data_IF_329831743397
#
_entry.id   IF_329831743397
#
_cell.length_a   1.000
_cell.length_b   1.000
_cell.length_c   1.000
_cell.angle_alpha   90.00
_cell.angle_beta   90.00
_cell.angle_gamma   90.00
#
_symmetry.space_group_name_H-M   'P 1'
#
loop_
_entity.id
_entity.type
_entity.pdbx_description
1 polymer ?
#
# COMPACT_ATOMS: atom_id res chain seq x y z
N UNK A 1 9.65 -7.28 14.19
CA UNK A 1 10.14 -5.92 14.32
C UNK A 1 11.66 -6.51 13.88
N UNK A 2 12.66 -6.98 14.37
CA UNK A 2 13.91 -6.42 13.80
C UNK A 2 14.15 -6.60 12.30
N UNK A 3 13.67 -7.76 11.90
CA UNK A 3 13.61 -7.61 10.22
C UNK A 3 13.49 -6.61 9.56
N UNK A 4 12.44 -5.76 10.22
CA UNK A 4 11.49 -4.60 9.78
C UNK A 4 12.59 -3.19 10.02
N UNK A 5 13.34 -2.90 10.99
CA UNK A 5 14.46 -2.66 11.16
C UNK A 5 15.77 -1.90 10.21
N UNK A 6 15.21 -3.02 8.91
CA UNK A 6 16.09 -2.71 7.87
C UNK A 6 15.41 -1.86 7.26
N UNK A 7 14.11 -1.68 6.93
CA UNK A 7 13.65 -0.46 5.97
C UNK A 7 13.62 0.97 6.91
N UNK A 8 13.77 0.50 8.36
CA UNK A 8 14.01 1.96 9.09
C UNK A 8 15.28 2.64 8.74
N UNK A 9 16.33 1.94 8.86
CA UNK A 9 17.53 2.01 8.24
C UNK A 9 18.16 2.29 7.08
N UNK A 10 17.17 1.66 6.14
CA UNK A 10 17.10 2.06 4.76
C UNK A 10 16.47 3.71 4.66
N UNK A 11 15.78 3.77 4.92
CA UNK A 11 15.05 5.62 5.10
C UNK A 11 16.01 6.74 5.79
N UNK A 12 16.93 5.96 6.71
CA UNK A 12 17.89 6.86 7.77
C UNK A 12 19.13 6.83 7.32
N UNK A 13 19.61 7.11 5.67
CA UNK A 13 20.95 7.48 5.80
C UNK A 13 21.94 7.91 6.78
N UNK A 14 23.16 7.05 7.14
CA UNK A 14 23.61 7.29 8.50
C UNK A 14 23.60 6.48 9.38
N UNK A 15 22.78 5.60 9.47
CA UNK A 15 21.90 4.38 10.48
C UNK A 15 23.22 3.51 10.16
N UNK A 16 23.72 2.83 11.34
CA UNK A 16 24.72 2.07 11.33
C UNK A 16 23.95 0.52 10.58
N UNK A 17 24.66 -0.34 10.13
CA UNK A 17 23.77 -1.91 9.79
C UNK A 17 23.89 -2.66 10.69
N UNK A 18 22.74 -3.59 10.72
CA UNK A 18 22.18 -4.66 12.20
C UNK A 18 22.51 -5.88 11.59
N UNK A 19 22.26 -6.97 13.19
CA UNK A 19 22.05 -8.03 12.91
C UNK A 19 20.59 -7.73 12.76
N UNK A 20 20.02 -7.91 11.37
CA UNK A 20 17.95 -7.93 11.56
C UNK A 20 17.68 -8.91 11.42
N UNK A 21 18.77 -9.75 11.44
CA UNK A 21 18.00 -11.63 11.91
C UNK A 21 17.98 -12.27 13.14
N UNK A 22 18.92 -11.24 14.20
CA UNK A 22 19.35 -11.45 15.45
C UNK A 22 18.73 -11.93 16.24
N UNK A 23 16.98 -11.82 16.11
CA UNK A 23 15.90 -12.99 16.99
C UNK A 23 15.28 -14.46 16.39
N UNK A 24 16.03 -14.57 15.16
CA UNK A 24 15.83 -15.69 14.19
C UNK A 24 17.12 -16.89 13.83
N UNK A 25 16.62 -17.77 14.13
CA UNK A 25 17.75 -19.38 13.84
C UNK A 25 18.22 -18.89 12.25
N UNK A 26 17.34 -18.60 11.44
CA UNK A 26 18.44 -18.56 9.90
C UNK A 26 18.84 -17.42 9.91
N UNK A 27 19.72 -16.83 9.67
CA UNK A 27 20.67 -15.75 9.71
C UNK A 27 21.68 -15.58 8.70
N UNK A 28 22.10 -16.74 7.38
CA UNK A 28 23.19 -16.52 6.78
C UNK A 28 22.65 -16.01 5.85
N UNK A 29 22.22 -14.99 5.58
CA UNK A 29 21.79 -14.57 4.22
C UNK A 29 22.64 -14.12 3.02
N UNK A 30 24.26 -14.29 3.53
CA UNK A 30 25.09 -13.97 2.21
C UNK A 30 25.37 -12.14 2.89
N UNK A 31 24.67 -11.26 3.20
CA UNK A 31 25.10 -10.04 3.08
C UNK A 31 23.54 -9.47 2.79
N UNK A 32 22.50 -10.23 2.09
CA UNK A 32 21.90 -9.78 1.09
C UNK A 32 21.23 -8.25 1.65
N UNK A 33 21.02 -8.77 2.39
CA UNK A 33 19.80 -7.65 3.74
C UNK A 33 20.28 -6.60 4.18
N UNK A 34 21.78 -6.50 3.94
CA UNK A 34 22.71 -5.25 5.07
C UNK A 34 22.78 -4.78 3.22
N UNK A 35 22.98 -5.50 2.24
CA UNK A 35 23.63 -5.03 0.82
C UNK A 35 22.40 -3.79 0.27
N UNK A 36 20.84 -4.51 0.52
CA UNK A 36 20.04 -3.27 0.22
C UNK A 36 19.61 -2.18 0.90
N UNK A 37 19.66 -2.71 2.24
CA UNK A 37 19.89 -1.06 3.70
C UNK A 37 20.73 -0.25 3.06
N UNK A 38 22.10 -0.52 2.84
CA UNK A 38 23.30 0.31 2.19
C UNK A 38 23.29 1.18 0.49
N UNK A 39 22.63 0.44 0.04
CA UNK A 39 22.15 0.53 -1.23
C UNK A 39 21.58 1.64 -1.13
N UNK A 40 20.33 1.40 -0.12
CA UNK A 40 18.85 2.86 0.09
C UNK A 40 19.93 4.13 0.28
N UNK A 41 20.66 3.68 1.39
CA UNK A 41 21.00 4.68 2.69
C UNK A 41 22.28 5.37 1.66
N UNK A 42 22.78 4.83 0.61
CA UNK A 42 24.07 5.25 -0.48
C UNK A 42 23.29 6.14 -1.32
N UNK A 43 22.07 6.02 -2.05
CA UNK A 43 21.11 6.68 -2.89
C UNK A 43 20.32 8.00 -2.10
N UNK A 44 19.57 7.91 -1.49
CA UNK A 44 19.32 8.47 -0.38
C UNK A 44 20.09 9.89 0.12
N UNK A 45 21.33 9.78 0.61
CA UNK A 45 22.26 10.56 1.18
C UNK A 45 23.06 11.42 0.29
N UNK A 46 22.71 10.68 -0.88
CA UNK A 46 23.42 11.86 -2.48
C UNK A 46 22.52 12.95 -2.90
N UNK A 47 20.89 12.85 -2.29
CA UNK A 47 20.00 13.67 -2.37
C UNK A 47 19.95 15.17 -1.42
N UNK A 48 18.50 16.12 -1.95
CA UNK A 48 18.06 16.77 -0.89
C UNK A 48 17.00 15.69 0.20
N UNK A 49 17.39 14.64 0.12
CA UNK A 49 16.43 13.59 1.29
C UNK A 49 16.18 13.93 2.04
N UNK A 50 17.09 15.61 2.91
CA UNK A 50 16.40 15.56 4.44
C UNK A 50 14.88 16.00 4.20
N UNK A 51 14.70 16.69 3.39
CA UNK A 51 13.42 17.65 2.68
C UNK A 51 12.33 16.92 3.52
N UNK A 52 12.48 15.49 3.29
CA UNK A 52 11.24 14.19 3.18
C UNK A 52 11.71 13.51 4.04
N UNK A 53 12.53 13.07 4.56
CA UNK A 53 13.17 12.14 5.86
C UNK A 53 11.78 11.48 6.71
N UNK A 54 11.93 13.25 7.01
CA UNK A 54 10.23 12.71 8.13
C UNK A 54 9.07 12.05 7.71
N UNK A 55 8.96 12.36 6.36
CA UNK A 55 7.86 11.90 6.03
C UNK A 55 7.78 10.25 5.46
N UNK A 56 8.84 9.85 4.49
CA UNK A 56 9.22 8.56 4.20
C UNK A 56 9.64 7.81 5.59
N UNK A 57 10.25 7.64 6.44
CA UNK A 57 10.19 7.57 8.24
C UNK A 57 8.86 7.32 8.53
N UNK A 58 7.89 8.10 8.54
CA UNK A 58 6.63 8.14 9.28
C UNK A 58 5.47 7.00 8.54
N UNK A 59 6.14 6.94 7.45
CA UNK A 59 5.12 6.04 6.30
C UNK A 59 5.91 5.01 6.52
N UNK A 60 6.98 4.62 6.22
CA UNK A 60 7.71 3.47 6.69
C UNK A 60 7.89 2.46 8.31
N UNK A 61 7.50 3.90 8.79
CA UNK A 61 7.27 3.07 10.49
C UNK A 61 5.76 2.63 10.54
N UNK A 62 4.56 3.16 9.75
CA UNK A 62 3.23 2.86 9.61
C UNK A 62 3.69 1.09 9.10
N UNK A 63 4.08 0.98 8.10
CA UNK A 63 4.00 0.02 7.03
C UNK A 63 4.39 -1.31 8.61
N UNK A 64 6.28 -0.57 9.06
CA UNK A 64 6.85 -1.48 9.77
C UNK A 64 5.52 -2.74 11.15
N UNK A 65 4.86 -1.25 11.28
CA UNK A 65 3.95 -1.62 12.73
C UNK A 65 3.31 -2.72 12.24
N UNK A 66 1.89 -2.24 10.52
CA UNK A 66 1.22 -3.04 9.89
C UNK A 66 2.10 -4.44 10.10
N UNK A 67 2.66 -4.94 9.34
CA UNK A 67 3.70 -5.62 9.67
C UNK A 67 3.72 -6.87 10.71
N UNK A 68 4.40 -6.05 11.59
CA UNK A 68 4.29 -6.63 13.05
C UNK A 68 3.24 -7.14 14.02
N UNK A 69 2.46 -6.13 13.68
CA UNK A 69 0.95 -6.75 14.42
C UNK A 69 -0.11 -7.95 13.43
N UNK A 70 0.13 -7.69 12.07
CA UNK A 70 -0.70 -9.11 11.44
C UNK A 70 0.67 -9.89 11.34
N UNK A 71 2.01 -10.23 11.83
CA UNK A 71 2.50 -12.07 11.56
C UNK A 71 2.09 -12.10 12.70
N UNK A 72 1.40 -12.01 14.00
CA UNK A 72 2.02 -12.74 15.27
C UNK A 72 0.77 -13.93 15.42
N UNK A 73 0.79 -14.54 16.24
CA UNK A 73 -0.31 -15.73 16.40
C UNK A 73 -1.53 -15.07 16.36
N UNK A 74 -2.78 -15.97 15.46
CA UNK A 74 -3.86 -15.51 15.02
C UNK A 74 -4.83 -14.78 15.91
N UNK A 75 -4.74 -15.30 17.62
CA UNK A 75 -5.55 -14.84 17.92
C UNK A 75 -4.88 -13.03 18.66
N UNK A 76 -3.79 -12.58 18.79
CA UNK A 76 -3.31 -11.28 18.54
C UNK A 76 -3.27 -10.70 17.78
N UNK A 77 -3.60 -11.12 16.58
CA UNK A 77 -3.86 -9.89 15.73
C UNK A 77 -4.50 -9.13 15.73
N UNK A 78 -5.79 -9.54 15.75
CA UNK A 78 -7.17 -8.66 15.65
C UNK A 78 -6.90 -7.58 17.04
N UNK A 79 -6.57 -7.85 18.14
CA UNK A 79 -6.65 -6.99 19.63
C UNK A 79 -5.12 -6.23 19.42
N UNK A 80 -4.08 -6.27 18.49
CA UNK A 80 -3.27 -5.97 18.73
C UNK A 80 -3.39 -4.57 17.62
N UNK A 81 -4.11 -4.84 16.15
CA UNK A 81 -4.48 -3.55 15.48
C UNK A 81 -5.19 -2.39 15.71
N UNK A 82 -6.37 -3.43 16.61
CA UNK A 82 -7.46 -2.15 16.59
C UNK A 82 -6.59 -1.58 17.74
N UNK A 83 -6.16 -2.07 18.70
CA UNK A 83 -4.96 -1.12 20.24
C UNK A 83 -4.08 -0.19 19.09
N UNK A 84 -3.68 -0.58 18.03
CA UNK A 84 -2.65 0.37 17.63
C UNK A 84 -3.34 1.50 16.63
N UNK A 85 -4.64 1.52 16.17
CA UNK A 85 -5.31 2.16 15.50
C UNK A 85 -6.29 3.00 16.21
N UNK A 86 -6.16 2.55 17.56
CA UNK A 86 -6.96 3.38 18.37
C UNK A 86 -5.82 4.78 18.97
N UNK A 87 -4.44 4.80 19.07
CA UNK A 87 -3.73 5.64 19.03
C UNK A 87 -3.36 6.61 17.82
N UNK A 88 -3.96 6.02 16.68
CA UNK A 88 -3.92 7.04 15.32
C UNK A 88 -5.87 7.41 14.87
N UNK A 89 -6.31 7.01 16.21
CA UNK A 89 -7.95 7.51 15.25
C UNK A 89 -8.17 8.77 15.29
N UNK A 90 -7.70 9.35 16.34
CA UNK A 90 -8.01 10.91 16.06
C UNK A 90 -7.16 11.64 14.83
N UNK A 91 -6.51 11.15 14.79
CA UNK A 91 -5.76 11.66 12.74
C UNK A 91 -7.17 11.27 11.93
N UNK A 92 -7.27 10.50 11.93
CA UNK A 92 -8.09 9.67 10.95
C UNK A 92 -9.39 9.12 11.69
N UNK A 93 -10.31 9.58 12.01
CA UNK A 93 -11.36 9.26 12.86
C UNK A 93 -12.59 8.83 11.58
N UNK A 94 -12.44 8.64 10.27
CA UNK A 94 -13.32 8.25 9.30
C UNK A 94 -13.07 6.88 9.23
N UNK A 95 -11.78 6.68 9.52
CA UNK A 95 -11.51 4.93 9.25
C UNK A 95 -11.52 3.95 9.79
N UNK A 96 -12.03 3.07 9.53
CA UNK A 96 -11.99 2.18 10.81
C UNK A 96 -10.49 1.14 10.71
N UNK A 97 -10.58 0.32 11.99
CA UNK A 97 -9.19 -0.61 11.91
C UNK A 97 -8.31 -0.84 10.85
N UNK A 98 -9.59 -1.24 10.32
CA UNK A 98 -8.61 -2.64 8.91
C UNK A 98 -8.78 -1.60 7.71
N UNK A 99 -9.24 -0.78 7.34
CA UNK A 99 -9.43 0.38 6.41
C UNK A 99 -7.72 1.28 6.76
N UNK A 100 -7.81 1.61 8.19
CA UNK A 100 -6.36 2.07 8.53
C UNK A 100 -5.10 1.13 8.14
N UNK A 101 -5.49 -0.39 8.81
CA UNK A 101 -4.30 -1.20 8.43
C UNK A 101 -3.91 -1.40 6.96
N UNK A 102 -5.28 -1.45 6.06
CA UNK A 102 -4.81 -1.47 4.59
C UNK A 102 -4.00 -0.14 3.82
N UNK A 103 -4.48 0.86 4.61
CA UNK A 103 -3.85 2.48 4.33
C UNK A 103 -2.22 2.09 4.86
N UNK A 104 -2.02 1.51 6.14
CA UNK A 104 -0.08 1.30 5.79
C UNK A 104 0.55 0.40 5.41
N UNK A 105 0.04 -0.30 4.29
CA UNK A 105 0.47 -1.85 4.14
C UNK A 105 1.00 -1.61 2.28
N UNK A 106 0.90 -0.45 1.95
CA UNK A 106 1.53 0.13 0.49
C UNK A 106 2.79 0.78 0.73
N UNK A 107 3.66 0.97 -0.23
CA UNK A 107 5.01 1.60 0.01
C UNK A 107 5.07 2.93 -1.01
N UNK A 108 3.60 2.76 -1.87
CA UNK A 108 3.67 4.23 -2.72
C UNK A 108 4.12 5.44 -2.42
N UNK A 109 3.71 5.87 -1.30
CA UNK A 109 3.80 7.33 -0.58
C UNK A 109 5.65 7.59 -0.61
N UNK A 110 6.05 5.96 -0.35
CA UNK A 110 7.78 6.29 -0.03
C UNK A 110 8.33 6.40 -1.33
N UNK A 111 7.68 5.83 -2.39
CA UNK A 111 8.62 6.05 -3.61
C UNK A 111 8.02 7.78 -4.68
N UNK A 112 7.15 7.58 -4.32
CA UNK A 112 7.08 9.00 -4.60
C UNK A 112 7.74 10.20 -4.15
N UNK A 113 7.84 10.66 -2.71
CA UNK A 113 8.23 11.28 -2.32
C UNK A 113 10.34 11.17 -2.49
N UNK A 114 10.58 9.55 -2.67
CA UNK A 114 11.65 9.85 -3.17
C UNK A 114 11.98 10.16 -4.51
N UNK A 115 11.09 9.92 -5.29
CA UNK A 115 11.03 9.83 -6.63
C UNK A 115 11.10 11.68 -7.01
N UNK A 116 10.32 12.16 -6.88
CA UNK A 116 10.08 14.11 -6.72
C UNK A 116 11.59 14.24 -6.03
N UNK A 117 12.05 13.83 -5.02
CA UNK A 117 13.38 14.35 -4.24
C UNK A 117 14.34 14.03 -5.54
N UNK A 118 15.25 12.80 -5.94
CA UNK A 118 15.74 12.77 -7.07
C UNK A 118 15.38 13.40 -8.35
N UNK A 119 14.62 13.81 -8.34
CA UNK A 119 14.18 14.67 -9.71
C UNK A 119 14.21 16.22 -9.35
N UNK A 120 14.44 16.71 -7.98
CA UNK A 120 14.99 17.71 -7.99
C UNK A 120 13.95 18.92 -7.68
N UNK A 121 12.67 18.28 -7.72
CA UNK A 121 11.68 19.41 -7.90
C UNK A 121 11.09 19.10 -6.10
N UNK A 122 11.72 18.88 -5.40
CA UNK A 122 11.24 18.59 -4.16
C UNK A 122 11.38 20.22 -2.77
N UNK A 123 10.21 20.39 -2.38
CA UNK A 123 9.89 21.51 -1.32
C UNK A 123 9.23 20.83 -0.56
N UNK A 124 9.54 21.71 1.08
CA UNK A 124 8.74 20.94 2.13
C UNK A 124 6.57 21.05 1.78
N UNK A 125 6.60 21.75 1.13
CA UNK A 125 5.13 22.30 0.91
C UNK A 125 4.82 21.26 0.21
N UNK A 126 5.55 20.58 -1.21
CA UNK A 126 5.62 19.48 -1.90
C UNK A 126 5.39 18.04 -1.26
N UNK A 127 6.41 18.15 -0.28
CA UNK A 127 6.41 16.51 0.50
C UNK A 127 5.34 16.59 1.22
N UNK A 128 4.62 17.10 1.76
CA UNK A 128 3.66 17.59 2.46
C UNK A 128 1.74 17.13 1.93
N UNK A 129 2.20 17.66 0.61
CA UNK A 129 0.97 17.79 -0.49
C UNK A 129 1.63 15.94 -1.10
N UNK A 130 2.25 15.63 -1.09
CA UNK A 130 2.72 14.07 -1.90
C UNK A 130 2.19 13.54 -0.55
N UNK A 131 2.96 13.48 0.49
CA UNK A 131 2.28 12.10 1.69
C UNK A 131 0.28 12.38 1.67
N UNK A 132 0.12 13.78 1.91
CA UNK A 132 -1.37 13.60 2.07
C UNK A 132 -2.12 12.85 0.77
N UNK A 133 -1.57 13.17 -0.33
CA UNK A 133 -1.89 12.46 -1.74
C UNK A 133 -2.11 11.19 -1.58
N UNK A 134 -1.21 10.52 -1.53
CA UNK A 134 -0.85 9.15 -1.17
C UNK A 134 -1.62 8.31 -0.09
N UNK A 135 -0.97 9.33 1.19
CA UNK A 135 -2.02 8.38 2.33
C UNK A 135 -2.58 9.17 3.45
N UNK A 136 -3.61 8.85 3.51
CA UNK A 136 -4.29 7.50 3.38
C UNK A 136 -5.15 6.86 2.19
N UNK A 137 -5.74 7.44 1.56
CA UNK A 137 -6.74 7.31 0.75
C UNK A 137 -5.99 6.08 -0.49
N UNK A 138 -4.76 6.99 -1.37
CA UNK A 138 -4.05 5.80 -2.27
C UNK A 138 -3.82 4.37 -1.65
N UNK A 139 -3.18 4.67 -0.82
CA UNK A 139 -2.12 3.73 -0.17
C UNK A 139 -3.44 2.67 0.10
N UNK A 140 -4.62 3.26 1.04
CA UNK A 140 -5.51 1.87 1.25
C UNK A 140 -6.27 1.42 0.10
N UNK A 141 -6.57 2.29 -0.83
CA UNK A 141 -7.18 1.88 -2.15
C UNK A 141 -6.28 0.39 -2.90
N UNK A 142 -5.03 0.90 -2.61
CA UNK A 142 -4.26 -0.27 -3.67
C UNK A 142 -4.17 -1.60 -2.60
N UNK A 143 -4.40 -1.53 -1.27
CA UNK A 143 -3.89 -2.76 -0.12
C UNK A 143 -5.38 -3.41 -0.51
N UNK A 144 -6.41 -2.19 -0.04
CA UNK A 144 -8.18 -2.74 -0.30
C UNK A 144 -8.39 -3.63 -1.17
N UNK A 145 -8.00 -3.08 -2.62
CA UNK A 145 -7.47 -4.18 -4.17
C UNK A 145 -7.18 -5.41 -4.05
N UNK A 146 -5.94 -5.07 -3.24
CA UNK A 146 -5.26 -6.91 -2.89
C UNK A 146 -5.90 -7.37 -2.31
N UNK A 147 -6.33 -7.03 -1.11
CA UNK A 147 -7.30 -7.96 -0.12
C UNK A 147 -8.52 -8.44 -1.10
N UNK A 148 -9.19 -7.74 -1.84
CA UNK A 148 -10.14 -7.61 -2.39
C UNK A 148 -10.12 -8.88 -3.34
N UNK A 149 -9.11 -9.26 -4.30
CA UNK A 149 -8.60 -10.49 -5.36
C UNK A 149 -8.28 -11.44 -4.60
N UNK A 150 -7.69 -11.44 -3.04
CA UNK A 150 -7.24 -12.80 -2.14
C UNK A 150 -7.82 -13.08 -1.70
N UNK A 151 -9.53 -12.83 -1.50
CA UNK A 151 -10.01 -13.41 -0.56
C UNK A 151 -10.49 -14.75 -0.34
N UNK A 152 -10.63 -15.62 -1.23
CA UNK A 152 -10.57 -16.97 -1.70
C UNK A 152 -9.46 -17.83 -1.03
N UNK A 153 -8.21 -16.71 -1.51
CA UNK A 153 -6.79 -17.60 -0.88
C UNK A 153 -6.57 -17.04 0.51
N UNK A 154 -6.81 -16.25 0.93
CA UNK A 154 -6.87 -15.64 2.22
C UNK A 154 -7.90 -16.54 3.19
N UNK A 155 -8.82 -17.15 2.79
CA UNK A 155 -9.79 -17.95 3.51
C UNK A 155 -9.40 -19.38 3.48
N UNK A 156 -8.48 -19.58 2.36
CA UNK A 156 -8.38 -21.17 2.08
C UNK A 156 -7.13 -21.87 2.95
N UNK A 157 -5.91 -20.50 3.34
CA UNK A 157 -4.83 -20.38 4.25
C UNK A 157 -4.97 -19.96 5.64
N UNK A 158 -5.96 -19.66 5.77
CA UNK A 158 -6.44 -18.86 7.19
C UNK A 158 -5.45 -17.87 7.77
N UNK A 159 -5.52 -16.58 6.08
CA UNK A 159 -4.83 -15.65 6.56
C UNK A 159 -5.79 -13.96 6.46
N UNK A 160 -5.31 -12.86 7.63
CA UNK A 160 -6.01 -12.38 7.63
C UNK A 160 -6.64 -11.73 6.58
N UNK A 161 -7.68 -11.34 6.18
CA UNK A 161 -7.65 -10.62 5.22
C UNK A 161 -9.07 -9.49 5.51
N UNK A 162 -8.46 -8.00 5.57
CA UNK A 162 -9.30 -6.76 5.75
C UNK A 162 -10.27 -6.72 5.32
N UNK A 163 -10.99 -7.05 3.60
CA UNK A 163 -12.13 -7.17 3.69
C UNK A 163 -13.19 -7.87 4.24
N UNK A 164 -12.57 -8.71 4.84
CA UNK A 164 -13.74 -9.94 5.88
C UNK A 164 -14.37 -9.04 7.15
N UNK A 165 -13.59 -7.78 7.24
CA UNK A 165 -14.44 -7.09 8.71
C UNK A 165 -15.23 -6.37 8.03
N UNK A 166 -15.78 -5.71 7.06
CA UNK A 166 -17.06 -4.76 6.60
C UNK A 166 -18.39 -6.01 7.11
N UNK A 167 -19.11 -4.55 7.77
CA UNK A 167 -20.52 -5.41 8.37
C UNK A 167 -21.36 -6.25 6.88
N UNK A 168 -21.24 -5.82 5.56
CA UNK A 168 -21.38 -6.40 3.84
C UNK A 168 -20.92 -6.26 3.06
N UNK A 169 -21.28 -6.04 1.98
CA UNK A 169 -20.55 -5.66 0.81
C UNK A 169 -20.90 -4.65 -0.15
N UNK A 170 -21.78 -4.47 0.48
CA UNK A 170 -22.79 -2.71 -0.30
C UNK A 170 -21.83 -2.09 0.75
N UNK A 171 -21.87 -2.44 1.89
CA UNK A 171 -21.09 -0.83 2.58
C UNK A 171 -19.50 -0.99 1.94
N UNK A 172 -18.73 -2.20 1.69
CA UNK A 172 -17.58 -2.29 1.45
C UNK A 172 -17.23 -1.49 0.28
N UNK A 173 -18.12 -2.09 -0.77
CA UNK A 173 -18.55 -1.13 -1.72
C UNK A 173 -18.48 0.28 -2.03
N UNK A 174 -19.40 0.75 -0.96
CA UNK A 174 -19.75 2.35 -1.04
C UNK A 174 -18.19 2.51 -0.33
N UNK A 175 -17.34 2.35 0.88
CA UNK A 175 -15.72 2.45 1.26
C UNK A 175 -14.96 2.50 0.21
N UNK A 176 -15.02 1.52 -0.68
CA UNK A 176 -13.82 1.40 -1.90
C UNK A 176 -14.16 2.75 -2.74
N UNK A 177 -15.87 3.07 -3.12
CA UNK A 177 -15.90 4.12 -3.67
C UNK A 177 -15.76 5.40 -2.89
N UNK A 178 -15.79 5.71 -1.92
CA UNK A 178 -15.31 6.52 -1.05
C UNK A 178 -13.80 6.73 -1.20
N UNK A 179 -12.41 5.88 -0.55
CA UNK A 179 -11.41 5.83 -1.13
C UNK A 179 -10.89 6.19 -2.79
N UNK A 180 -11.24 5.79 -3.58
CA UNK A 180 -11.53 6.20 -5.00
C UNK A 180 -11.74 7.61 -5.06
N UNK A 181 -12.80 8.48 -4.68
CA UNK A 181 -12.85 9.50 -4.82
C UNK A 181 -12.24 10.80 -3.96
N UNK A 182 -11.63 9.93 -2.58
CA UNK A 182 -10.82 11.00 -1.78
C UNK A 182 -9.37 10.74 -2.34
N UNK A 183 -8.98 9.24 -3.23
CA UNK A 183 -8.18 9.46 -3.91
C UNK A 183 -7.31 10.29 -5.19
N UNK A 184 -9.14 10.57 -5.59
CA UNK A 184 -8.64 11.39 -7.07
C UNK A 184 -8.74 12.82 -6.90
N UNK A 185 -9.51 13.13 -5.47
CA UNK A 185 -9.30 14.58 -5.09
C UNK A 185 -8.09 15.15 -4.74
N UNK A 186 -7.39 14.24 -3.85
CA UNK A 186 -5.81 14.66 -3.53
C UNK A 186 -5.08 14.63 -4.82
N UNK A 187 -4.71 13.62 -5.29
CA UNK A 187 -3.87 13.26 -6.45
C UNK A 187 -4.14 14.54 -7.95
N UNK A 188 -5.18 15.27 -8.03
CA UNK A 188 -5.45 16.40 -8.74
C UNK A 188 -4.68 17.69 -8.05
N UNK A 189 -4.02 17.95 -6.76
CA UNK A 189 -3.34 18.49 -6.14
C UNK A 189 -1.80 18.51 -6.60
N UNK A 190 -1.39 17.35 -7.10
CA UNK A 190 0.26 17.06 -7.28
C UNK A 190 0.56 17.86 -8.73
N UNK A 191 1.92 18.52 -8.59
CA UNK A 191 2.30 18.29 -10.13
C UNK A 191 2.21 16.84 -10.76
N UNK A 192 2.29 17.40 -12.21
CA UNK A 192 1.96 16.07 -12.77
C UNK A 192 0.87 15.49 -12.43
N UNK A 193 -0.35 15.84 -12.48
CA UNK A 193 -1.69 15.18 -12.10
C UNK A 193 -2.17 14.12 -12.81
N UNK A 194 -1.70 14.87 -14.14
CA UNK A 194 -2.13 13.47 -15.14
C UNK A 194 -1.62 12.23 -14.77
N UNK A 195 -0.14 11.85 -14.53
CA UNK A 195 0.62 10.57 -13.95
C UNK A 195 0.15 10.36 -12.74
N UNK A 196 -0.38 10.98 -12.46
CA UNK A 196 -0.81 10.90 -10.46
C UNK A 196 -2.05 9.64 -11.25
N UNK A 197 -3.13 10.53 -11.70
CA UNK A 197 -4.25 10.07 -12.45
C UNK A 197 -3.97 8.59 -13.06
N UNK A 198 -2.95 8.76 -13.72
CA UNK A 198 -3.01 7.30 -14.55
C UNK A 198 -2.34 6.56 -13.44
N UNK A 199 -1.83 6.42 -12.60
CA UNK A 199 -1.33 5.09 -11.57
C UNK A 199 -2.81 4.87 -11.10
N UNK A 200 -3.30 5.63 -10.51
CA UNK A 200 -5.00 5.35 -9.71
C UNK A 200 -5.63 4.95 -10.39
N UNK A 201 -5.88 5.51 -11.58
CA UNK A 201 -6.67 4.20 -12.59
C UNK A 201 -6.00 2.45 -13.09
N UNK A 202 -5.08 2.73 -13.46
CA UNK A 202 -3.95 1.69 -13.60
C UNK A 202 -4.31 0.86 -12.27
N UNK A 203 -4.08 1.07 -11.23
CA UNK A 203 -4.24 0.52 -10.14
C UNK A 203 -6.09 -0.49 -9.57
N UNK A 204 -6.76 0.84 -10.42
CA UNK A 204 -8.29 0.02 -10.05
C UNK A 204 -8.36 -0.56 -11.24
N UNK A 205 -8.07 -0.74 -12.68
CA UNK A 205 -8.15 -1.27 -13.51
C UNK A 205 -7.61 -2.87 -13.86
N UNK A 206 -6.38 -2.40 -13.34
CA UNK A 206 -5.71 -4.04 -13.50
C UNK A 206 -5.31 -4.83 -12.48
N UNK A 207 -6.01 -4.44 -11.29
CA UNK A 207 -6.30 -5.17 -10.36
C UNK A 207 -7.50 -5.56 -10.11
N UNK A 208 -8.77 -5.12 -10.70
CA UNK A 208 -9.99 -5.58 -11.15
C UNK A 208 -9.85 -6.72 -12.58
N UNK A 209 -8.50 -6.62 -13.06
CA UNK A 209 -8.94 -7.54 -14.48
C UNK A 209 -8.32 -9.00 -13.96
N UNK A 210 -7.31 -9.18 -12.84
CA UNK A 210 -7.36 -9.48 -12.18
C UNK A 210 -8.36 -11.76 -12.80
N UNK A 211 -8.33 -12.38 -12.46
CA UNK A 211 -8.28 -13.61 -13.07
C UNK A 211 -9.13 -14.55 -11.84
N UNK A 212 -8.90 -13.97 -10.47
CA UNK A 212 -9.59 -14.70 -9.45
C UNK A 212 -11.06 -13.53 -8.97
N UNK A 213 -10.81 -12.43 -9.66
CA UNK A 213 -12.01 -11.74 -9.41
C UNK A 213 -13.41 -12.07 -10.00
N UNK A 214 -12.95 -13.17 -11.29
CA UNK A 214 -13.94 -13.86 -11.74
C UNK A 214 -14.81 -14.80 -10.55
N UNK A 215 -14.00 -15.54 -9.66
CA UNK A 215 -14.58 -16.41 -8.65
C UNK A 215 -15.31 -16.06 -7.58
N UNK A 216 -14.86 -14.13 -7.24
CA UNK A 216 -15.62 -13.96 -5.89
C UNK A 216 -17.28 -13.75 -6.31
N UNK A 217 -17.79 -14.19 -5.09
CA UNK A 217 -19.61 -13.85 -5.40
C UNK A 217 -19.69 -12.53 -5.81
N UNK A 218 -20.55 -11.73 -6.60
CA UNK A 218 -21.17 -10.59 -7.17
C UNK A 218 -19.93 -9.57 -7.45
N UNK A 219 -19.04 -10.24 -8.04
CA UNK A 219 -18.11 -9.13 -8.16
C UNK A 219 -17.75 -8.39 -9.52
N UNK A 220 -19.36 -8.81 -10.54
CA UNK A 220 -20.12 -8.38 -11.43
C UNK A 220 -20.24 -6.78 -11.27
N UNK A 221 -21.14 -6.08 -10.07
CA UNK A 221 -21.88 -5.07 -9.65
C UNK A 221 -20.78 -4.69 -8.92
N UNK A 222 -19.78 -5.19 -8.33
CA UNK A 222 -18.70 -4.31 -7.52
C UNK A 222 -17.87 -3.71 -8.62
N UNK A 223 -17.38 -4.50 -9.72
CA UNK A 223 -16.35 -4.06 -10.45
C UNK A 223 -16.89 -3.19 -11.69
N UNK A 224 -18.39 -3.10 -11.83
CA UNK A 224 -18.73 -1.99 -12.58
C UNK A 224 -18.77 -0.53 -12.06
N UNK A 225 -19.27 -0.64 -10.88
CA UNK A 225 -19.28 0.57 -9.97
C UNK A 225 -17.84 0.94 -10.00
N UNK A 226 -16.97 0.10 -9.52
CA UNK A 226 -15.75 0.85 -9.40
C UNK A 226 -15.09 1.47 -10.22
N UNK A 227 -15.06 0.51 -11.59
CA UNK A 227 -14.88 1.48 -12.87
C UNK A 227 -15.16 2.52 -13.22
N UNK A 228 -16.79 3.13 -12.91
CA UNK A 228 -16.84 3.80 -13.32
C UNK A 228 -16.84 5.00 -12.41
N UNK A 229 -16.53 5.24 -11.13
CA UNK A 229 -16.30 6.02 -10.28
C UNK A 229 -14.81 6.52 -10.43
N UNK A 230 -13.75 5.32 -10.89
CA UNK A 230 -12.64 5.54 -11.09
C UNK A 230 -12.36 6.43 -12.61
N UNK A 231 -12.84 5.74 -13.65
CA UNK A 231 -13.44 6.57 -14.80
C UNK A 231 -12.74 5.98 -16.08
N UNK A 232 -12.80 6.71 -17.46
CA UNK A 232 -12.24 5.96 -18.47
C UNK A 232 -11.12 5.10 -18.76
N UNK A 233 -10.23 5.58 -18.07
CA UNK A 233 -9.02 5.02 -18.49
C UNK A 233 -8.66 3.59 -17.09
N UNK A 234 -9.06 3.69 -16.10
CA UNK A 234 -9.40 2.84 -15.42
C UNK A 234 -10.20 1.05 -16.36
N UNK A 235 -11.38 1.57 -16.72
CA UNK A 235 -12.22 0.54 -17.80
C UNK A 235 -11.56 0.00 -18.75
N UNK A 236 -10.31 1.45 -19.88
CA UNK A 236 -9.36 0.62 -20.44
C UNK A 236 -7.77 -0.11 -19.76
N UNK A 237 -7.91 0.24 -19.00
CA UNK A 237 -6.76 -1.13 -18.02
C UNK A 237 -7.47 -2.06 -17.71
N UNK A 238 -8.62 -2.41 -17.40
CA UNK A 238 -9.72 -3.26 -16.97
C UNK A 238 -9.41 -4.05 -18.16
N UNK A 239 -9.64 -3.83 -19.18
CA UNK A 239 -9.92 -4.19 -20.96
C UNK A 239 -8.43 -4.89 -21.10
N UNK A 240 -7.76 -4.35 -21.34
CA UNK A 240 -6.45 -4.61 -22.12
C UNK A 240 -5.59 -5.52 -21.19
N UNK A 241 -5.50 -5.83 -19.43
CA UNK A 241 -4.94 -6.31 -18.73
C UNK A 241 -6.20 -7.72 -18.50
N UNK A 242 -6.93 -7.67 -18.88
CA UNK A 242 -8.15 -9.18 -19.67
C UNK A 242 -7.64 -9.75 -20.35
N UNK A 243 -7.51 -8.72 -21.57
CA UNK A 243 -6.95 -9.19 -23.38
C UNK A 243 -5.15 -9.98 -22.91
N UNK A 244 -4.81 -9.35 -22.26
CA UNK A 244 -3.23 -9.95 -21.89
C UNK A 244 -2.74 -11.11 -21.18
N UNK A 245 -4.26 -11.29 -20.03
CA UNK A 245 -4.44 -12.25 -19.51
C UNK A 245 -4.70 -13.85 -20.42
N UNK A 246 -5.44 -13.27 -21.21
CA UNK A 246 -6.05 -14.41 -22.33
C UNK A 246 -4.88 -14.80 -23.18
N UNK A 247 -4.15 -13.97 -23.88
CA UNK A 247 -3.56 -14.12 -24.98
C UNK A 247 -1.98 -14.62 -24.10
N UNK A 248 -1.11 -14.42 -23.15
CA UNK A 248 -0.17 -14.81 -21.79
C UNK A 248 -1.06 -15.56 -20.53
N UNK A 249 -1.69 -16.81 -20.80
CA UNK A 249 -2.21 -17.36 -19.59
C UNK A 249 -0.77 -17.66 -18.85
N UNK A 250 -0.79 -16.79 -17.67
CA UNK A 250 0.14 -17.40 -16.56
C UNK A 250 0.12 -18.64 -15.89
N UNK A 251 0.52 -19.23 -14.49
CA UNK A 251 0.19 -20.16 -13.82
C UNK A 251 -0.95 -20.60 -14.15
N UNK A 252 -2.16 -21.59 -13.71
CA UNK A 252 -3.42 -22.08 -13.38
C UNK A 252 -3.09 -22.02 -12.28
N UNK A 253 -4.22 -21.26 -12.12
CA UNK A 253 -4.95 -20.90 -10.63
C UNK A 253 -5.00 -22.45 -9.31
#
# INVERSE_FOLDING_TARGET
RMLHQSMTDALSPGNEVKDYYYYRSDKNDGGYLQELVETCQHVLGSSSYSIVQHHTVKLGSLYNDLQVHKHVIEEERIPRLKNWFENHQSEWPHLEWYEFSACTGSTLGIFCLVSYTLGGSMDKRLAEQVERSYFPFMQGLHILLDYYIDQQEDEEEGDLNFCAYYAHEEEMKKRFEYFVKQTHGEIQKLPNAPFHQMIHEGLVGMYLADRKVGKLKNAKSFVRDLLKVSGKKATFFYYNTKMYHKLKPGRPL
#
